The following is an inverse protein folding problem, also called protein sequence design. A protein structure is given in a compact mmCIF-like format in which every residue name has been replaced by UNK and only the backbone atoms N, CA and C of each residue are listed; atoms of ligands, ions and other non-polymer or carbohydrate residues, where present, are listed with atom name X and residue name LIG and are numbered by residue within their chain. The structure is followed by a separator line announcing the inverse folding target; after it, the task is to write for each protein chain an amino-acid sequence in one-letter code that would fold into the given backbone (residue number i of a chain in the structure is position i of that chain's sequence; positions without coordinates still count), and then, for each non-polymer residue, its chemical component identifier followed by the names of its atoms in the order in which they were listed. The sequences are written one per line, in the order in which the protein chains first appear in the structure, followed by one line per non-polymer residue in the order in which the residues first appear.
data_IF_405198895628
#
_entry.id   IF_405198895628
#
_cell.length_a   1.000
_cell.length_b   1.000
_cell.length_c   1.000
_cell.angle_alpha   90.00
_cell.angle_beta   90.00
_cell.angle_gamma   90.00
#
_symmetry.space_group_name_H-M   'P 1'
#
loop_
_entity.id
_entity.type
_entity.pdbx_description
1 polymer ?
#
# COMPACT_ATOMS: atom_id res chain seq x y z
N UNK A 1 -5.88 17.64 8.25
CA UNK A 1 -6.67 16.75 8.19
C UNK A 1 -6.63 16.38 10.21
N UNK A 2 -7.94 16.06 9.83
CA UNK A 2 -8.19 15.55 11.49
C UNK A 2 -7.79 13.94 11.55
N UNK A 3 -7.29 13.33 12.62
CA UNK A 3 -6.56 11.78 12.51
C UNK A 3 -7.37 10.96 12.79
N UNK A 4 -8.95 11.50 13.23
CA UNK A 4 -10.36 10.77 13.18
C UNK A 4 -10.53 9.83 11.19
N UNK A 5 -9.84 10.94 10.58
CA UNK A 5 -10.63 10.79 9.52
C UNK A 5 -9.27 9.78 8.82
N UNK A 6 -8.59 9.94 8.89
CA UNK A 6 -7.06 8.73 8.74
C UNK A 6 -8.07 7.47 9.42
N UNK A 7 -8.25 7.63 10.61
CA UNK A 7 -8.43 6.46 11.49
C UNK A 7 -9.59 5.46 10.41
N UNK A 8 -10.93 6.37 10.15
CA UNK A 8 -12.00 5.88 9.55
C UNK A 8 -11.42 4.96 8.20
N UNK A 9 -10.88 5.47 7.98
CA UNK A 9 -9.89 5.01 6.48
C UNK A 9 -9.12 3.71 6.75
N UNK A 10 -8.47 3.90 8.41
CA UNK A 10 -7.64 2.94 8.28
C UNK A 10 -8.54 1.69 8.76
N UNK A 11 -9.64 2.13 9.56
CA UNK A 11 -11.38 0.91 9.88
C UNK A 11 -11.48 0.55 8.75
N UNK A 12 -11.71 0.99 7.49
CA UNK A 12 -11.93 0.21 6.51
C UNK A 12 -11.10 -0.45 5.50
N UNK A 13 -9.75 0.58 5.54
CA UNK A 13 -8.75 -0.69 5.36
C UNK A 13 -8.39 -2.02 5.80
N UNK A 14 -8.57 -2.45 7.30
CA UNK A 14 -8.70 -3.34 7.97
C UNK A 14 -9.85 -4.45 7.42
N UNK A 15 -11.15 -4.00 7.36
CA UNK A 15 -11.87 -4.98 6.75
C UNK A 15 -11.69 -5.48 5.33
N UNK A 16 -11.26 -4.82 4.46
CA UNK A 16 -10.80 -5.34 3.02
C UNK A 16 -9.47 -6.08 3.39
N UNK A 17 -7.97 -5.93 4.37
CA UNK A 17 -7.11 -6.76 4.93
C UNK A 17 -8.21 -8.42 5.54
N UNK A 18 -9.01 -7.87 5.87
CA UNK A 18 -10.00 -9.31 6.57
C UNK A 18 -10.83 -9.97 5.34
N UNK A 19 -11.08 -9.05 4.58
CA UNK A 19 -11.46 -10.23 3.11
C UNK A 19 -10.58 -10.60 2.43
N UNK A 20 -9.11 -10.30 2.39
CA UNK A 20 -8.14 -11.13 1.91
C UNK A 20 -7.85 -11.90 2.80
N UNK A 21 -7.80 -11.90 4.13
CA UNK A 21 -7.59 -13.27 4.93
C UNK A 21 -8.25 -14.52 5.25
N UNK A 22 -9.91 -13.70 4.50
CA UNK A 22 -10.90 -15.03 4.04
C UNK A 22 -10.86 -15.45 2.74
N UNK A 23 -9.77 -14.64 2.00
CA UNK A 23 -9.84 -14.93 0.41
C UNK A 23 -8.77 -16.15 0.33
N UNK A 24 -7.68 -16.18 1.40
CA UNK A 24 -6.42 -17.10 1.38
C UNK A 24 -6.82 -18.56 1.85
N UNK A 25 -8.11 -18.76 2.22
CA UNK A 25 -8.91 -20.07 2.18
C UNK A 25 -9.04 -20.74 0.82
N UNK A 26 -9.57 -19.91 -0.26
CA UNK A 26 -9.65 -20.72 -1.32
C UNK A 26 -8.97 -20.39 -2.36
N UNK A 27 -8.16 -18.88 -2.45
CA UNK A 27 -7.21 -18.70 -3.51
C UNK A 27 -5.58 -18.87 -2.50
N UNK A 28 -4.98 -19.67 -3.19
CA UNK A 28 -3.15 -19.64 -2.45
C UNK A 28 -2.53 -18.32 -3.18
N UNK A 29 -2.03 -17.64 -2.04
CA UNK A 29 -1.69 -16.65 -2.61
C UNK A 29 -0.01 -17.02 -3.12
N UNK A 30 0.37 -16.91 -4.34
CA UNK A 30 1.30 -17.74 -4.66
C UNK A 30 1.05 -17.59 -6.56
N UNK A 31 2.26 -16.94 -7.07
CA UNK A 31 2.49 -16.64 -7.98
C UNK A 31 1.71 -17.31 -9.63
N UNK A 32 1.61 -18.57 -9.32
CA UNK A 32 0.73 -19.05 -10.36
C UNK A 32 -0.98 -18.97 -10.42
N UNK A 33 -1.45 -18.26 -9.05
CA UNK A 33 -2.41 -18.08 -8.85
C UNK A 33 -3.22 -16.63 -9.03
N UNK A 34 -1.98 -15.29 -9.21
CA UNK A 34 -1.86 -13.98 -9.69
C UNK A 34 -3.14 -13.67 -10.69
N UNK A 35 -2.78 -14.42 -11.42
CA UNK A 35 -3.83 -14.60 -12.69
C UNK A 35 -5.58 -15.00 -12.52
N UNK A 36 -5.64 -15.46 -11.56
CA UNK A 36 -6.67 -16.34 -10.82
C UNK A 36 -7.80 -15.01 -11.15
N UNK A 37 -9.13 -14.64 -11.78
CA UNK A 37 -10.18 -13.59 -11.01
C UNK A 37 -11.16 -14.32 -10.62
N UNK A 38 -12.16 -13.79 -9.77
CA UNK A 38 -13.55 -13.80 -9.70
C UNK A 38 -13.93 -12.50 -9.74
N UNK A 39 -15.26 -12.71 -8.90
CA UNK A 39 -16.46 -11.64 -8.55
C UNK A 39 -15.81 -11.23 -7.16
N UNK A 40 -15.42 -12.01 -6.16
CA UNK A 40 -14.85 -11.55 -5.31
C UNK A 40 -13.74 -10.61 -5.22
N UNK A 41 -12.50 -10.77 -6.04
CA UNK A 41 -12.25 -10.12 -6.32
C UNK A 41 -12.01 -8.68 -7.24
N UNK A 42 -13.53 -8.99 -7.93
CA UNK A 42 -13.94 -7.31 -8.80
C UNK A 42 -14.66 -6.85 -7.17
N UNK A 43 -15.20 -7.13 -6.12
CA UNK A 43 -15.26 -6.58 -5.07
C UNK A 43 -14.23 -5.83 -4.60
N UNK A 44 -13.34 -6.61 -4.05
CA UNK A 44 -12.30 -5.80 -3.27
C UNK A 44 -11.86 -4.92 -3.79
N UNK A 45 -11.44 -5.13 -5.25
CA UNK A 45 -10.53 -4.12 -6.32
C UNK A 45 -11.53 -2.89 -6.35
N UNK A 46 -12.31 -2.60 -6.29
CA UNK A 46 -13.80 -1.68 -6.31
C UNK A 46 -13.66 -0.75 -5.11
N UNK A 47 -13.80 -1.34 -3.90
CA UNK A 47 -13.72 -0.99 -2.58
C UNK A 47 -12.49 -0.22 -2.11
N UNK A 48 -11.26 -1.08 -2.47
CA UNK A 48 -9.92 -0.80 -2.11
C UNK A 48 -9.76 0.44 -3.02
N UNK A 49 -9.88 0.82 -4.43
CA UNK A 49 -9.93 1.87 -5.38
C UNK A 49 -10.26 3.06 -5.02
N UNK A 50 -11.53 2.82 -4.85
CA UNK A 50 -12.60 4.37 -4.30
C UNK A 50 -11.82 4.64 -3.16
N UNK A 51 -11.84 3.71 -1.94
CA UNK A 51 -11.09 3.85 -0.75
C UNK A 51 -9.25 4.66 -1.05
N UNK A 52 -8.55 4.33 -2.01
CA UNK A 52 -7.45 5.13 -2.30
C UNK A 52 -7.74 6.42 -2.62
N UNK A 53 -8.53 6.57 -3.78
CA UNK A 53 -9.09 8.31 -4.10
C UNK A 53 -9.56 8.88 -3.19
N UNK A 54 -10.67 8.46 -1.85
CA UNK A 54 -10.66 9.01 -0.69
C UNK A 54 -9.68 9.72 0.13
N UNK A 55 -8.51 8.74 0.35
CA UNK A 55 -7.85 8.96 1.25
C UNK A 55 -6.83 9.80 0.59
N UNK A 56 -6.36 9.73 -0.73
CA UNK A 56 -5.40 10.88 -1.35
C UNK A 56 -6.28 12.54 -1.88
N UNK A 57 -7.44 12.14 -1.48
CA UNK A 57 -8.20 13.46 -1.21
C UNK A 57 -8.47 13.76 -0.14
N UNK A 58 -8.75 13.06 0.58
CA UNK A 58 -8.16 13.86 2.18
C UNK A 58 -7.16 14.38 3.01
N UNK A 59 -5.91 13.38 2.45
CA UNK A 59 -4.81 13.90 2.04
C UNK A 59 -4.02 15.41 1.02
N UNK A 60 -4.66 15.51 0.35
CA UNK A 60 -4.57 16.81 -0.17
C UNK A 60 -4.99 17.80 -0.21
N UNK A 61 -6.30 17.51 0.93
CA UNK A 61 -6.92 18.72 1.43
C UNK A 61 -6.53 19.19 2.61
N UNK A 62 -6.25 18.55 3.32
CA UNK A 62 -5.44 17.87 4.89
C UNK A 62 -4.02 18.20 5.15
N UNK A 63 -3.56 17.11 4.69
CA UNK A 63 -2.09 17.57 4.84
C UNK A 63 -1.10 18.24 3.48
N UNK A 64 -1.52 18.43 2.26
CA UNK A 64 -0.53 18.88 1.09
C UNK A 64 -0.83 19.87 0.70
N UNK A 65 -2.48 20.75 1.36
CA UNK A 65 -2.74 21.77 1.09
C UNK A 65 -3.55 22.49 0.12
N UNK A 66 -3.46 21.24 -1.06
CA UNK A 66 -3.64 21.19 -2.59
C UNK A 66 -4.66 21.51 -2.96
N UNK A 67 -6.12 20.91 -2.53
CA UNK A 67 -7.22 21.00 -3.48
C UNK A 67 -8.22 21.92 -3.44
N UNK A 68 -7.89 23.12 -3.58
CA UNK A 68 -8.79 24.45 -3.71
C UNK A 68 -9.90 24.44 -4.55
N UNK A 69 -9.80 23.42 -5.99
CA UNK A 69 -10.50 24.17 -6.79
C UNK A 69 -12.22 23.81 -6.38
N UNK A 70 -12.69 24.26 -7.46
CA UNK A 70 -14.46 23.85 -7.67
C UNK A 70 -14.68 22.75 -8.07
N UNK A 71 -14.03 22.27 -8.64
CA UNK A 71 -14.00 20.55 -8.88
C UNK A 71 -13.16 19.69 -8.20
N UNK A 72 -13.63 18.57 -8.14
CA UNK A 72 -13.04 17.21 -7.67
C UNK A 72 -12.31 16.77 -8.45
N UNK A 73 -10.52 17.01 -8.00
CA UNK A 73 -9.78 16.36 -8.93
C UNK A 73 -9.76 15.07 -9.59
N UNK A 74 -9.19 14.65 -10.47
CA UNK A 74 -9.02 13.29 -11.05
C UNK A 74 -7.92 12.78 -9.88
N UNK A 75 -8.24 11.13 -10.05
CA UNK A 75 -7.11 10.22 -9.24
C UNK A 75 -5.90 10.37 -9.89
N UNK A 76 -5.50 10.78 -10.78
CA UNK A 76 -4.00 11.15 -11.54
C UNK A 76 -3.76 12.28 -11.26
N UNK A 77 -4.43 13.49 -11.16
CA UNK A 77 -3.80 14.67 -10.01
C UNK A 77 -3.82 14.40 -8.65
N UNK A 78 -4.65 14.16 -8.21
CA UNK A 78 -4.00 13.55 -6.81
C UNK A 78 -3.03 13.05 -6.34
N UNK A 79 -3.10 11.74 -7.16
CA UNK A 79 -1.98 10.74 -7.44
C UNK A 79 -0.66 11.65 -7.27
N UNK A 80 -0.43 12.45 -8.94
CA UNK A 80 0.76 13.12 -8.81
C UNK A 80 1.02 14.22 -7.95
N UNK A 81 0.22 14.96 -7.22
CA UNK A 81 0.57 15.87 -6.19
C UNK A 81 0.67 15.17 -5.40
N UNK A 82 0.37 13.99 -4.67
CA UNK A 82 0.68 13.42 -3.42
C UNK A 82 2.11 12.72 -3.59
N UNK A 83 2.27 12.72 -4.74
CA UNK A 83 3.94 11.94 -4.82
C UNK A 83 4.90 13.41 -4.55
N UNK A 84 4.66 14.41 -5.83
CA UNK A 84 4.97 15.69 -5.27
C UNK A 84 5.58 15.71 -3.87
N UNK A 85 4.59 15.69 -3.48
CA UNK A 85 4.75 15.96 -1.80
C UNK A 85 5.58 14.76 -1.04
N UNK A 86 4.93 13.38 -1.36
CA UNK A 86 6.02 12.56 -0.30
C UNK A 86 7.73 12.53 -0.92
N UNK A 87 7.70 13.05 -2.17
CA UNK A 87 9.45 13.26 -2.85
C UNK A 87 9.81 14.16 -2.04
N UNK A 88 9.31 15.82 -1.84
CA UNK A 88 9.76 17.19 -1.15
C UNK A 88 9.67 16.65 0.31
N UNK A 89 9.41 16.32 0.45
CA UNK A 89 9.09 15.73 2.28
C UNK A 89 9.77 15.38 3.31
N UNK A 90 10.07 13.93 2.15
CA UNK A 90 10.66 12.45 2.94
C UNK A 90 11.62 11.96 1.84
N UNK A 91 12.10 12.78 0.47
CA UNK A 91 12.83 11.78 -0.31
C UNK A 91 12.15 10.41 -0.81
N UNK A 92 11.06 10.21 -0.53
CA UNK A 92 10.81 8.63 -1.51
C UNK A 92 9.78 8.49 -2.29
N UNK A 93 9.89 7.84 -3.50
CA UNK A 93 10.02 7.64 -4.67
C UNK A 93 8.91 6.76 -4.50
N UNK A 94 7.62 7.31 -4.71
CA UNK A 94 6.43 6.03 -4.31
C UNK A 94 6.55 4.63 -4.75
N UNK A 95 7.01 4.57 -5.93
CA UNK A 95 6.73 3.83 -6.78
C UNK A 95 8.00 2.91 -6.64
N UNK A 96 8.79 3.05 -6.00
CA UNK A 96 9.64 1.97 -5.59
C UNK A 96 9.27 1.35 -3.91
N UNK A 97 7.74 1.86 -3.53
CA UNK A 97 7.73 1.10 -1.92
C UNK A 97 6.67 -0.44 -2.51
N UNK A 98 7.57 -1.22 -2.14
CA UNK A 98 6.87 -2.73 -2.10
C UNK A 98 6.27 -2.79 -0.53
N UNK A 99 5.33 -3.56 -1.08
CA UNK A 99 4.37 -4.29 0.11
C UNK A 99 4.34 -6.31 0.37
N UNK A 100 4.65 -6.26 0.95
CA UNK A 100 4.70 -7.57 1.77
C UNK A 100 3.57 -8.21 2.04
N UNK A 101 2.94 -9.41 1.42
CA UNK A 101 1.40 -9.61 1.94
C UNK A 101 1.58 -11.39 2.82
N UNK A 102 1.60 -11.36 3.80
CA UNK A 102 1.52 -13.13 4.58
C UNK A 102 0.95 -13.91 3.46
N UNK A 103 2.00 -14.91 3.09
CA UNK A 103 1.85 -15.95 2.42
C UNK A 103 2.51 -15.60 0.34
N UNK A 104 2.28 -14.52 0.23
CA UNK A 104 2.96 -14.41 -1.08
C UNK A 104 4.37 -14.63 -0.73
N UNK A 105 4.96 -15.13 -1.75
CA UNK A 105 6.96 -15.27 -1.48
C UNK A 105 7.56 -13.67 -2.24
N UNK A 106 6.72 -13.08 -2.75
CA UNK A 106 7.53 -11.87 -3.36
C UNK A 106 6.81 -10.34 -2.94
N UNK A 107 7.24 -9.83 -2.76
CA UNK A 107 6.24 -8.14 -2.22
C UNK A 107 5.86 -7.95 -3.73
N UNK A 108 4.97 -7.17 -3.67
CA UNK A 108 4.33 -6.53 -4.94
C UNK A 108 4.89 -4.75 -4.36
N UNK A 109 4.94 -4.49 -5.46
CA UNK A 109 4.85 -2.56 -6.28
C UNK A 109 3.33 -2.10 -6.38
N UNK A 110 2.49 -1.75 -5.38
CA UNK A 110 1.41 -1.17 -5.54
C UNK A 110 1.36 -0.14 -6.60
N UNK A 111 2.31 1.22 -6.58
CA UNK A 111 2.23 2.47 -7.05
C UNK A 111 3.42 1.86 -7.99
N UNK A 112 3.78 0.96 -8.85
CA UNK A 112 4.62 1.27 -9.88
C UNK A 112 3.42 0.73 -10.84
N UNK A 113 3.90 1.59 -11.78
CA UNK A 113 3.31 1.79 -13.53
C UNK A 113 3.29 0.81 -14.19
N UNK A 114 4.65 0.24 -13.96
CA UNK A 114 5.02 -0.96 -14.93
C UNK A 114 5.49 -0.58 -16.16
N UNK A 115 5.88 0.92 -16.72
CA UNK A 115 5.69 1.10 -17.83
C UNK A 115 4.39 1.80 -18.71
N UNK A 116 3.33 1.50 -17.86
CA UNK A 116 1.89 2.12 -18.13
C UNK A 116 1.47 3.86 -17.75
N UNK A 117 1.00 4.47 -18.10
CA UNK A 117 0.14 6.01 -18.15
C UNK A 117 -0.30 6.03 -16.66
N UNK A 118 -0.86 4.79 -15.97
CA UNK A 118 -1.83 4.49 -14.43
C UNK A 118 -0.95 2.80 -13.67
N UNK A 119 -1.59 2.85 -12.69
CA UNK A 119 -1.13 1.60 -12.03
C UNK A 119 -2.15 0.39 -12.57
N UNK A 120 -1.17 -0.69 -13.05
CA UNK A 120 -2.55 -2.07 -13.23
C UNK A 120 -3.81 -2.30 -12.28
N UNK A 121 -3.74 -2.04 -10.85
CA UNK A 121 -4.96 -1.35 -10.54
C UNK A 121 -6.07 -1.04 -10.69
N UNK A 122 -5.43 0.31 -11.00
CA UNK A 122 -6.22 1.39 -11.05
C UNK A 122 -6.87 1.47 -12.61
N UNK A 123 -6.13 0.61 -14.00
CA UNK A 123 -6.76 0.31 -15.17
C UNK A 123 -7.70 -1.00 -14.70
N UNK A 124 -7.58 -1.95 -13.73
CA UNK A 124 -8.42 -2.55 -13.97
C UNK A 124 -9.73 -2.36 -13.25
N UNK A 125 -9.59 -1.50 -12.32
CA UNK A 125 -10.64 -1.06 -11.49
C UNK A 125 -11.43 -0.06 -12.81
N UNK A 126 -10.95 0.80 -13.62
CA UNK A 126 -11.58 1.59 -14.63
C UNK A 126 -12.07 0.51 -15.54
N UNK A 127 -11.65 -0.39 -15.80
CA UNK A 127 -12.47 -1.23 -16.79
C UNK A 127 -13.52 -1.84 -16.63
N UNK A 128 -13.18 -2.47 -15.26
CA UNK A 128 -13.88 -3.07 -14.25
C UNK A 128 -15.62 -2.04 -13.78
N UNK A 129 -15.59 -0.71 -13.70
CA UNK A 129 -16.45 0.06 -13.41
C UNK A 129 -17.08 0.26 -15.36
N UNK A 130 -16.66 0.81 -15.73
CA UNK A 130 -17.08 0.65 -17.48
C UNK A 130 -17.46 -0.44 -18.35
N UNK A 131 -17.38 -1.62 -17.62
CA UNK A 131 -17.57 -2.86 -18.64
C UNK A 131 -17.59 -4.49 -18.00
N UNK A 132 -18.44 -4.67 -16.45
CA UNK A 132 -18.42 -5.26 -15.55
C UNK A 132 -17.67 -6.93 -16.29
N UNK A 133 -19.51 -7.13 -17.19
CA UNK A 133 -19.22 -8.22 -17.97
C UNK A 133 -18.33 -8.77 -18.91
N UNK A 134 -17.65 -7.68 -19.66
CA UNK A 134 -16.27 -7.74 -20.38
C UNK A 134 -14.84 -8.11 -19.56
N UNK A 135 -14.54 -6.89 -18.99
CA UNK A 135 -13.69 -6.84 -17.87
C UNK A 135 -13.61 -7.92 -16.58
N UNK A 136 -14.22 -9.09 -16.40
CA UNK A 136 -14.13 -9.65 -15.18
C UNK A 136 -13.09 -10.12 -15.19
N UNK A 137 -12.27 -10.74 -16.26
CA UNK A 137 -10.68 -11.07 -15.97
C UNK A 137 -9.68 -10.17 -16.06
N UNK A 138 -9.73 -8.93 -15.54
CA UNK A 138 -9.35 -8.07 -15.32
C UNK A 138 -9.39 -8.32 -13.72
N UNK A 139 -10.11 -8.65 -13.36
CA UNK A 139 -10.56 -8.82 -11.80
C UNK A 139 -9.84 -9.77 -10.86
N UNK A 140 -8.60 -9.71 -11.09
CA UNK A 140 -7.44 -10.97 -10.33
C UNK A 140 -7.06 -10.97 -9.16
N UNK A 141 -6.89 -12.07 -8.75
CA UNK A 141 -5.57 -11.65 -7.05
C UNK A 141 -4.53 -10.72 -7.53
N UNK A 142 -3.36 -10.60 -8.20
CA UNK A 142 -2.95 -9.45 -8.99
C UNK A 142 -3.25 -8.29 -8.33
N UNK A 143 -4.11 -7.74 -8.82
CA UNK A 143 -4.80 -6.53 -9.02
C UNK A 143 -5.69 -6.67 -7.67
N UNK A 144 -6.18 -7.11 -6.79
CA UNK A 144 -7.06 -7.06 -5.26
C UNK A 144 -5.82 -6.71 -4.44
N UNK A 145 -4.66 -7.42 -4.65
CA UNK A 145 -3.31 -7.19 -3.75
C UNK A 145 -2.63 -6.27 -3.82
N UNK A 146 -2.58 -5.58 -5.08
CA UNK A 146 -2.03 -4.44 -5.88
C UNK A 146 -3.21 -2.89 -5.12
N UNK A 147 -4.53 -3.27 -5.07
CA UNK A 147 -5.25 -2.33 -5.05
C UNK A 147 -5.67 -1.79 -3.34
N UNK A 148 -5.24 -3.14 -2.54
CA UNK A 148 -5.59 -3.12 -1.19
C UNK A 148 -3.91 -2.47 -0.41
N UNK A 149 -3.11 -3.34 -1.16
CA UNK A 149 -1.63 -2.84 -0.77
C UNK A 149 -1.57 -1.24 -1.10
N UNK A 150 -1.94 -0.41 -2.25
CA UNK A 150 -1.84 0.75 -2.24
C UNK A 150 -2.41 1.10 -1.69
N UNK A 151 -3.75 0.87 -1.14
CA UNK A 151 -4.41 1.97 0.35
C UNK A 151 -3.27 2.15 1.55
N UNK A 152 -2.74 0.01 1.94
CA UNK A 152 -1.93 0.15 2.77
C UNK A 152 -0.88 1.63 3.06
N UNK A 153 -0.42 1.46 1.56
CA UNK A 153 1.08 2.48 1.17
C UNK A 153 0.60 3.77 2.14
N UNK A 154 -0.99 4.14 0.68
CA UNK A 154 -1.24 5.87 1.11
C UNK A 154 -1.91 6.05 2.64
N UNK A 155 -2.37 5.02 3.39
CA UNK A 155 -2.44 5.25 4.84
C UNK A 155 -1.49 5.19 6.01
N UNK A 156 -0.38 4.65 5.71
CA UNK A 156 0.69 4.92 5.96
C UNK A 156 1.93 5.68 5.93
N UNK A 157 1.81 6.09 4.19
CA UNK A 157 2.35 7.97 4.20
C UNK A 157 1.43 8.89 4.82
N UNK A 158 0.42 8.50 5.03
CA UNK A 158 -0.41 9.94 5.80
C UNK A 158 -0.18 9.92 7.01
N UNK A 159 0.02 8.45 8.17
CA UNK A 159 0.68 8.73 9.34
C UNK A 159 1.78 9.21 10.04
N UNK A 160 2.75 8.70 8.78
CA UNK A 160 3.98 9.02 8.72
C UNK A 160 3.87 10.90 8.47
N UNK A 161 2.69 11.48 8.17
CA UNK A 161 2.82 13.00 7.89
C UNK A 161 2.47 13.71 9.34
N UNK A 162 1.62 12.89 10.22
CA UNK A 162 0.94 13.39 11.57
C UNK A 162 2.24 14.04 12.65
N UNK A 163 2.23 14.73 13.39
CA UNK A 163 3.19 15.64 14.29
C UNK A 163 3.08 15.15 15.50
N UNK A 164 2.23 14.05 15.83
CA UNK A 164 1.99 13.39 17.22
C UNK A 164 2.97 12.12 17.10
N UNK A 165 3.72 11.15 18.21
CA UNK A 165 3.72 9.85 17.77
C UNK A 165 2.44 9.14 17.99
N UNK A 166 1.60 9.45 16.90
CA UNK A 166 0.51 8.69 16.49
C UNK A 166 0.47 7.83 15.99
N UNK A 167 1.69 6.83 15.56
CA UNK A 167 2.21 6.23 14.24
C UNK A 167 2.14 4.71 14.93
N UNK A 168 0.96 4.43 16.25
CA UNK A 168 1.15 3.38 16.74
C UNK A 168 -0.51 2.55 16.10
N UNK A 169 -1.15 2.45 15.27
CA UNK A 169 -2.51 1.99 14.87
C UNK A 169 -2.87 0.66 15.22
N UNK A 170 -3.73 0.46 16.48
CA UNK A 170 -4.38 -0.68 16.64
C UNK A 170 -5.95 -1.04 15.87
N UNK A 171 -6.03 -2.04 15.28
CA UNK A 171 -5.41 -3.21 15.61
C UNK A 171 -4.60 -3.29 13.72
N UNK A 172 -3.63 -4.30 13.98
CA UNK A 172 -3.30 -4.14 12.98
C UNK A 172 -3.86 -4.97 11.71
N UNK A 173 -3.00 -4.75 10.32
CA UNK A 173 -3.53 -5.85 9.22
C UNK A 173 -2.73 -7.27 9.60
N UNK A 174 -3.34 -8.28 9.54
CA UNK A 174 -3.14 -9.58 9.37
C UNK A 174 -2.26 -10.00 8.18
N UNK A 175 -2.86 -9.31 7.21
CA UNK A 175 -2.49 -10.43 5.37
C UNK A 175 -1.44 -9.23 5.16
N UNK A 176 -1.69 -7.82 5.04
CA UNK A 176 -0.34 -6.53 4.98
C UNK A 176 0.30 -6.63 5.77
N UNK A 177 1.62 -7.24 5.94
CA UNK A 177 3.01 -7.48 6.82
C UNK A 177 4.04 -6.13 6.64
N UNK A 178 4.11 -5.66 5.87
CA UNK A 178 5.26 -4.33 5.69
C UNK A 178 4.90 -3.92 4.23
N UNK A 179 4.99 -2.40 4.48
CA UNK A 179 5.50 -1.20 3.48
C UNK A 179 6.81 -1.30 3.79
N UNK A 180 7.62 -1.56 2.51
CA UNK A 180 8.67 -1.18 2.64
C UNK A 180 9.52 -0.59 1.85
N UNK A 181 10.38 0.83 2.03
CA UNK A 181 10.82 1.78 1.18
C UNK A 181 12.42 1.51 0.69
N UNK A 182 12.58 0.96 -0.34
CA UNK A 182 14.59 0.15 -0.52
C UNK A 182 15.06 -0.53 0.47
N UNK A 183 14.15 -1.37 1.06
CA UNK A 183 14.32 -2.38 2.36
C UNK A 183 14.42 -1.84 3.81
N UNK A 184 14.03 -0.35 3.61
CA UNK A 184 13.37 0.03 4.74
C UNK A 184 11.86 0.50 5.35
N UNK A 185 11.52 -0.78 6.26
CA UNK A 185 9.92 -0.95 6.80
C UNK A 185 9.20 0.55 7.42
N UNK A 186 8.82 1.12 6.66
CA UNK A 186 7.76 1.73 6.64
C UNK A 186 6.87 2.03 7.80
N UNK A 187 6.22 0.98 7.27
CA UNK A 187 5.10 0.61 8.22
C UNK A 187 5.23 -0.82 8.40
N UNK A 188 5.39 -1.12 9.84
CA UNK A 188 5.07 -2.85 10.34
C UNK A 188 4.27 -3.02 11.55
N UNK A 189 3.97 -4.63 11.82
CA UNK A 189 3.82 -4.56 13.44
C UNK A 189 4.57 -4.26 13.88
N UNK A 190 4.99 -3.61 15.33
CA UNK A 190 5.73 -3.57 16.50
C UNK A 190 5.08 -4.54 17.56
N UNK A 191 6.00 -5.02 18.57
CA UNK A 191 5.43 -5.03 19.88
C UNK A 191 5.88 -3.91 20.64
N UNK A 192 4.21 -3.81 21.71
CA UNK A 192 4.14 -2.75 22.69
C UNK A 192 4.61 -3.38 24.06
N UNK A 193 4.81 -2.36 25.00
CA UNK A 193 4.90 -3.27 26.27
C UNK A 193 3.12 -2.74 26.70
N UNK A 194 2.65 -3.92 26.89
CA UNK A 194 0.98 -3.30 27.58
C UNK A 194 0.29 -3.69 26.36
N UNK A 195 -1.29 -3.39 26.75
CA UNK A 195 -2.24 -3.39 25.88
C UNK A 195 -1.92 -2.23 25.24
N UNK A 196 -2.31 -2.45 23.81
CA UNK A 196 -2.53 -3.36 22.62
C UNK A 196 -1.30 -4.80 22.44
N UNK A 197 -0.51 -4.42 23.10
CA UNK A 197 0.49 -5.77 22.87
C UNK A 197 0.98 -5.61 21.64
N UNK A 198 0.66 -5.05 20.14
CA UNK A 198 0.86 -4.87 18.96
C UNK A 198 0.43 -3.78 18.63
N UNK A 199 1.10 -2.93 17.65
CA UNK A 199 0.72 -1.81 16.75
C UNK A 199 1.08 -1.85 15.50
N UNK A 200 0.62 -1.41 14.62
CA UNK A 200 1.44 -1.10 13.64
C UNK A 200 2.11 0.35 13.58
N UNK A 201 3.15 -0.09 13.58
CA UNK A 201 4.48 1.08 13.89
C UNK A 201 4.85 1.69 12.18
N UNK A 202 4.82 3.65 12.50
CA UNK A 202 5.16 4.03 10.98
C UNK A 202 6.04 4.98 11.43
N UNK A 203 7.53 4.74 10.95
CA UNK A 203 8.75 5.30 11.22
C UNK A 203 9.00 5.83 9.41
N UNK A 204 9.62 6.72 10.17
CA UNK A 204 10.12 8.05 8.73
C UNK A 204 11.29 7.84 8.64
N UNK A 205 12.18 7.23 7.31
CA UNK A 205 13.38 7.09 6.83
C UNK A 205 14.26 8.15 7.54
N UNK A 206 15.04 7.95 8.15
CA UNK A 206 15.84 9.33 8.85
C UNK A 206 17.21 9.45 7.14
N UNK A 207 17.50 10.40 6.94
CA UNK A 207 18.88 10.58 5.89
C UNK A 207 20.31 9.67 5.84
N UNK A 208 20.61 9.02 7.21
CA UNK A 208 21.63 8.57 6.91
C UNK A 208 21.56 6.79 7.46
N UNK A 209 19.88 6.41 6.76
CA UNK A 209 19.05 5.04 6.26
C UNK A 209 18.88 5.02 5.26
N UNK A 210 18.68 6.06 4.52
CA UNK A 210 18.53 5.67 3.00
C UNK A 210 19.70 5.67 2.23
N UNK A 211 20.60 5.24 2.62
CA UNK A 211 22.00 5.15 2.19
C UNK A 211 22.90 4.15 2.47
N UNK A 212 22.44 2.92 3.63
CA UNK A 212 22.46 1.72 3.54
C UNK A 212 22.36 0.63 2.94
N UNK A 213 23.01 -0.48 2.38
CA UNK A 213 22.90 -1.07 1.42
C UNK A 213 22.58 -2.44 2.27
N UNK A 214 21.85 -3.38 1.87
CA UNK A 214 21.13 -4.49 3.03
C UNK A 214 22.35 -5.17 3.28
N UNK A 215 22.49 -5.33 5.00
CA UNK A 215 23.39 -6.50 5.62
C UNK A 215 23.59 -7.88 4.86
N UNK A 216 22.85 -8.14 3.68
CA UNK A 216 22.47 -9.49 3.33
C UNK A 216 23.39 -9.45 2.24
N UNK A 217 24.56 -9.08 1.77
CA UNK A 217 25.55 -9.65 0.66
C UNK A 217 26.58 -9.15 0.96
N UNK A 218 27.85 -10.16 2.08
CA UNK A 218 28.63 -10.28 2.21
C UNK A 218 29.03 -11.51 1.92
N UNK A 219 29.42 -11.58 0.73
CA UNK A 219 30.95 -13.07 0.89
C UNK A 219 30.78 -13.99 1.23
N UNK A 220 30.09 -14.92 0.43
CA UNK A 220 30.83 -16.66 -0.06
C UNK A 220 32.08 -16.45 -0.33
N UNK A 221 32.64 -17.05 0.63
CA UNK A 221 34.18 -16.90 0.39
C UNK A 221 34.87 -18.42 -0.56
N UNK A 222 35.42 -18.15 -1.48
CA UNK A 222 36.02 -19.12 -2.33
C UNK A 222 36.69 -20.17 -1.43
N UNK A 223 36.60 -20.90 -1.06
CA UNK A 223 37.13 -21.96 -0.52
C UNK A 223 38.04 -23.06 -1.45
N UNK A 224 39.35 -23.29 -1.71
CA UNK A 224 40.04 -24.48 -2.44
C UNK A 224 39.86 -24.54 -3.81
N UNK A 225 41.10 -24.67 -4.57
CA UNK A 225 41.92 -25.51 -4.66
C UNK A 225 42.05 -25.56 -6.12
N UNK A 226 42.99 -26.30 -6.93
CA UNK A 226 44.12 -27.22 -6.41
C UNK A 226 45.79 -26.45 -6.57
#
# INVERSE_FOLDING_TARGET
MNLSDLRAHWDYFLALDEDLRILRRYIAFHDDNLETFSLELHRIIQMAALEVEAVLLSLCRGIFGGCGGKRSPSFTQLDLRSKGFIRQKWGIEVEDLEVHFLGLGVPLKPLDPQGQSVYPWWDAYTSLKHGRTQALKKATLRHALMAVGALATWLTLGFLGLPEPGGNLHPVPEVVRRVVYRGYSLGEPAHVFGPPYEVWYVESPNAHTLSRPDPGQSGAGPGAGP
#
